data_IF_813998848346
#
_entry.id   IF_813998848346
#
_cell.length_a   1.000
_cell.length_b   1.000
_cell.length_c   1.000
_cell.angle_alpha   90.00
_cell.angle_beta   90.00
_cell.angle_gamma   90.00
#
_symmetry.space_group_name_H-M   'P 1'
#
loop_
_entity.id
_entity.type
_entity.pdbx_description
1 polymer ?
#
# COMPACT_ATOMS: atom_id res chain seq x y z
N UNK A 1 19.73 -23.85 18.19
CA UNK A 1 19.15 -22.44 18.05
C UNK A 1 18.02 -22.37 16.69
N UNK A 2 16.93 -22.06 16.98
CA UNK A 2 16.57 -21.86 15.58
C UNK A 2 15.72 -20.09 15.71
N UNK A 3 16.45 -19.77 14.96
CA UNK A 3 15.97 -18.63 14.15
C UNK A 3 16.10 -18.19 12.90
N UNK A 4 15.00 -18.62 12.21
CA UNK A 4 15.06 -19.02 10.71
C UNK A 4 13.67 -18.39 10.40
N UNK A 5 14.10 -16.59 11.24
CA UNK A 5 13.16 -15.31 10.94
C UNK A 5 13.24 -14.17 10.07
N UNK A 6 13.09 -15.06 8.43
CA UNK A 6 13.49 -13.86 7.40
C UNK A 6 12.49 -15.00 6.09
N UNK A 7 11.52 -15.30 6.67
CA UNK A 7 10.61 -15.42 5.59
C UNK A 7 10.65 -13.81 4.53
N UNK A 8 11.47 -13.82 3.86
CA UNK A 8 11.72 -12.71 2.38
C UNK A 8 10.73 -13.20 1.75
N UNK A 9 9.42 -13.19 1.80
CA UNK A 9 8.78 -12.61 0.84
C UNK A 9 9.42 -11.82 0.00
N UNK A 10 10.13 -12.15 -1.26
CA UNK A 10 10.09 -11.03 -1.86
C UNK A 10 9.06 -10.29 -2.45
N UNK A 11 8.46 -9.26 -1.58
CA UNK A 11 7.11 -8.40 -2.21
C UNK A 11 6.83 -8.28 -3.67
N UNK A 12 5.49 -9.21 -3.69
CA UNK A 12 5.75 -9.01 -5.26
C UNK A 12 5.22 -7.47 -5.54
N UNK A 13 6.26 -6.60 -5.37
CA UNK A 13 5.54 -4.54 -5.68
C UNK A 13 5.90 -4.79 -7.27
N UNK A 14 6.48 -5.87 -7.93
CA UNK A 14 6.51 -6.42 -8.94
C UNK A 14 5.34 -6.11 -10.17
N UNK A 15 4.28 -6.47 -9.58
CA UNK A 15 2.79 -6.66 -10.47
C UNK A 15 1.80 -5.85 -9.74
N UNK A 16 2.65 -4.32 -10.24
CA UNK A 16 1.42 -3.45 -10.38
C UNK A 16 2.09 -2.17 -11.30
N UNK A 17 1.92 -2.77 -12.38
CA UNK A 17 1.65 -1.98 -13.76
C UNK A 17 0.90 -0.56 -13.59
N UNK A 18 0.95 0.23 -14.01
CA UNK A 18 -0.25 1.52 -14.09
C UNK A 18 -1.52 1.07 -13.88
N UNK A 19 -2.16 0.41 -14.68
CA UNK A 19 -3.45 0.36 -14.84
C UNK A 19 -3.90 -0.31 -13.70
N UNK A 20 -3.37 -1.37 -13.07
CA UNK A 20 -3.22 -2.18 -11.55
C UNK A 20 -3.21 -0.96 -10.83
N UNK A 21 -2.27 -0.36 -10.89
CA UNK A 21 -2.61 0.65 -10.04
C UNK A 21 -3.30 1.94 -9.69
N UNK A 22 -3.81 2.21 -10.98
CA UNK A 22 -4.78 3.23 -11.51
C UNK A 22 -6.18 3.08 -10.53
N UNK A 23 -6.54 1.03 -11.01
CA UNK A 23 -7.75 0.46 -10.66
C UNK A 23 -8.11 0.31 -8.88
N UNK A 24 -6.24 0.11 -8.53
CA UNK A 24 -6.52 0.15 -7.15
C UNK A 24 -6.84 1.20 -6.13
N UNK A 25 -6.29 1.95 -6.88
CA UNK A 25 -6.07 3.59 -5.99
C UNK A 25 -7.52 4.10 -6.34
N UNK A 26 -8.66 3.82 -7.41
CA UNK A 26 -9.72 4.42 -7.63
C UNK A 26 -10.66 3.65 -6.38
N UNK A 27 -10.30 2.46 -6.34
CA UNK A 27 -10.81 1.61 -4.98
C UNK A 27 -10.87 1.81 -3.64
N UNK A 28 -9.69 2.40 -3.74
CA UNK A 28 -9.12 3.12 -2.33
C UNK A 28 -9.52 4.49 -1.95
N UNK A 29 -9.74 4.81 -3.24
CA UNK A 29 -10.60 6.63 -2.92
C UNK A 29 -12.14 6.21 -2.57
N UNK A 30 -12.53 5.22 -3.17
CA UNK A 30 -13.93 4.82 -2.73
C UNK A 30 -14.05 3.93 -1.45
N UNK A 31 -13.35 3.72 -1.16
CA UNK A 31 -13.19 3.20 0.13
C UNK A 31 -12.74 4.41 1.33
N UNK A 32 -12.56 5.75 0.65
CA UNK A 32 -12.16 6.31 2.16
C UNK A 32 -10.48 6.54 2.78
N UNK A 33 -9.33 5.15 2.05
CA UNK A 33 -8.44 5.19 2.43
C UNK A 33 -7.70 5.88 2.08
N UNK A 34 -7.82 6.79 0.76
CA UNK A 34 -7.12 7.75 0.39
C UNK A 34 -7.70 9.12 0.07
N UNK A 35 -7.38 9.56 0.28
CA UNK A 35 -7.75 11.15 0.15
C UNK A 35 -7.20 12.30 -1.17
N UNK A 36 -7.81 12.21 -2.06
CA UNK A 36 -6.73 13.30 -2.87
C UNK A 36 -6.73 14.71 -2.78
N UNK A 37 -5.90 15.37 -2.79
CA UNK A 37 -5.41 16.70 -2.54
C UNK A 37 -5.28 18.06 -4.15
N UNK A 38 -6.24 18.22 -4.75
CA UNK A 38 -5.80 18.97 -5.90
C UNK A 38 -4.90 19.87 -6.17
N UNK A 39 -4.85 20.45 -5.07
CA UNK A 39 -4.12 21.75 -4.69
C UNK A 39 -2.77 21.55 -4.78
N UNK A 40 -2.30 20.92 -4.70
CA UNK A 40 -1.24 19.72 -4.22
C UNK A 40 -0.66 18.82 -5.03
N UNK A 41 -2.01 17.98 -6.01
CA UNK A 41 -1.62 16.98 -7.18
C UNK A 41 -1.05 15.78 -6.36
N UNK A 42 -1.33 15.51 -5.34
CA UNK A 42 -0.94 14.66 -4.31
C UNK A 42 -2.07 13.71 -3.69
N UNK A 43 -2.00 12.18 -3.46
CA UNK A 43 -2.82 11.82 -2.94
C UNK A 43 -1.96 11.08 -1.11
N UNK A 44 -3.12 11.21 -0.43
CA UNK A 44 -2.94 11.16 0.85
C UNK A 44 -3.56 10.07 1.20
N UNK A 45 -2.74 8.81 1.97
CA UNK A 45 -3.14 7.54 2.11
C UNK A 45 -3.29 8.10 4.16
N UNK A 46 -4.45 7.80 4.25
CA UNK A 46 -4.94 8.20 5.78
C UNK A 46 -4.98 7.23 6.66
N UNK A 47 -4.68 5.96 6.89
CA UNK A 47 -4.30 5.82 7.99
C UNK A 47 -3.01 5.36 8.12
N UNK A 48 -2.07 6.01 7.36
CA UNK A 48 -0.57 6.32 7.38
C UNK A 48 -0.30 7.43 7.72
N UNK A 49 -0.93 8.69 7.02
CA UNK A 49 -0.96 10.16 7.40
C UNK A 49 0.26 10.25 5.84
N UNK A 50 0.73 9.41 4.94
CA UNK A 50 1.73 9.69 3.95
C UNK A 50 0.67 10.23 2.76
N UNK A 51 2.03 11.16 2.36
CA UNK A 51 1.37 11.95 1.14
C UNK A 51 2.49 10.94 -0.45
N UNK A 52 1.32 10.95 -1.96
CA UNK A 52 2.43 10.39 -2.96
C UNK A 52 1.83 11.15 -4.09
N UNK A 53 2.78 11.34 -4.94
CA UNK A 53 2.54 12.45 -6.06
C UNK A 53 2.41 11.37 -6.94
N UNK A 54 2.71 9.98 -7.06
CA UNK A 54 2.29 9.24 -8.03
C UNK A 54 1.37 7.55 -7.25
N UNK A 55 0.52 7.82 -8.22
CA UNK A 55 -0.35 6.02 -7.57
C UNK A 55 0.23 5.12 -7.95
N UNK A 56 1.31 4.56 -8.58
CA UNK A 56 2.12 3.54 -8.48
C UNK A 56 3.14 3.46 -7.00
N UNK A 57 3.80 4.10 -6.68
CA UNK A 57 3.99 4.06 -5.25
C UNK A 57 2.95 3.76 -4.77
N UNK A 58 2.04 4.85 -4.24
CA UNK A 58 1.01 4.65 -3.47
C UNK A 58 0.32 3.35 -3.40
N UNK A 59 0.12 2.90 -4.37
CA UNK A 59 -0.58 1.25 -4.67
C UNK A 59 0.74 0.32 -3.86
N UNK A 60 1.86 0.60 -4.54
CA UNK A 60 2.95 0.06 -3.96
C UNK A 60 3.20 -0.08 -2.48
N UNK A 61 3.06 0.68 -1.75
CA UNK A 61 3.52 1.21 -0.42
C UNK A 61 1.69 0.49 0.47
N UNK A 62 0.60 0.73 0.11
CA UNK A 62 -0.30 0.14 0.27
C UNK A 62 -0.56 -1.05 0.55
N UNK A 63 -0.16 -2.11 -0.46
CA UNK A 63 -0.05 -3.67 -0.37
C UNK A 63 0.99 -3.80 0.86
N UNK A 64 2.82 -3.43 0.58
CA UNK A 64 3.42 -3.63 1.32
C UNK A 64 3.30 -3.65 2.48
N UNK A 65 1.93 -2.58 3.11
CA UNK A 65 1.80 -2.12 4.31
C UNK A 65 0.52 -3.02 5.12
N UNK A 66 -0.44 -3.24 3.81
CA UNK A 66 -1.31 -4.35 4.66
C UNK A 66 -1.20 -5.18 5.11
N UNK A 67 -0.23 -6.15 4.00
CA UNK A 67 0.84 -7.31 4.48
C UNK A 67 1.30 -7.40 5.56
N UNK A 68 2.20 -6.24 6.07
CA UNK A 68 2.53 -5.90 7.56
C UNK A 68 1.29 -6.06 8.72
N UNK A 69 0.68 -5.49 8.13
CA UNK A 69 -0.43 -5.79 9.48
C UNK A 69 -1.64 -6.97 9.55
N UNK A 70 -1.75 -7.40 8.11
CA UNK A 70 -2.18 -8.90 8.19
C UNK A 70 -1.04 -9.91 8.85
N UNK A 71 -0.24 -9.60 8.76
CA UNK A 71 0.82 -10.48 9.52
C UNK A 71 0.90 -10.47 11.15
N UNK A 72 0.29 -9.22 11.57
CA UNK A 72 0.72 -9.01 13.13
C UNK A 72 -0.96 -9.78 13.58
N UNK A 73 -2.10 -9.95 12.64
CA UNK A 73 -3.06 -10.24 12.95
C UNK A 73 -3.36 -11.65 13.17
N UNK A 74 -2.26 -12.58 13.34
CA UNK A 74 -2.35 -14.23 13.44
C UNK A 74 -1.16 -14.76 14.13
N UNK A 75 -1.73 -13.71 15.17
CA UNK A 75 -0.79 -13.90 16.60
C UNK A 75 -2.34 -14.23 17.76
N UNK A 76 -2.94 -14.67 17.79
CA UNK A 76 -4.47 -15.38 18.50
C UNK A 76 -4.42 -17.17 18.31
#
# INVERSE_FOLDING_TARGET
QLAQGRDTASVATTDVDDTTARSLVDDLIDADIVTPVPEDHVLVHEPSGTTFDSTTQLAIFHRGWTAGRDADGEGK
#
